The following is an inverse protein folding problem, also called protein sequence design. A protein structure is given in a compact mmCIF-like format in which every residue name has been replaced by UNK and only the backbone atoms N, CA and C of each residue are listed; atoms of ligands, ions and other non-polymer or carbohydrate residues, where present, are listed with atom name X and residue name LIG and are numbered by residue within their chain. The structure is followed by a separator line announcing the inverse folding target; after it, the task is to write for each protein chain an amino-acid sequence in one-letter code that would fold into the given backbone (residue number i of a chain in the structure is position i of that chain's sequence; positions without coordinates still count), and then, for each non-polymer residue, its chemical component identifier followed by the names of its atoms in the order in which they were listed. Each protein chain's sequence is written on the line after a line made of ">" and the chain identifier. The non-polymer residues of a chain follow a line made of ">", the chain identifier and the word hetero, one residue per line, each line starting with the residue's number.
data_IF_770770462281
#
_entry.id   IF_770770462281
#
_cell.length_a   1.000
_cell.length_b   1.000
_cell.length_c   1.000
_cell.angle_alpha   90.00
_cell.angle_beta   90.00
_cell.angle_gamma   90.00
#
_symmetry.space_group_name_H-M   'P 1'
#
loop_
_entity.id
_entity.type
_entity.pdbx_description
1 polymer ?
#
# COMPACT_ATOMS: atom_id res chain seq x y z
N UNK A 1 3.05 8.74 21.04
CA UNK A 1 3.92 8.78 19.65
C UNK A 1 2.91 8.43 18.18
N UNK A 2 3.02 8.96 17.06
CA UNK A 2 2.61 8.10 16.33
C UNK A 2 2.98 6.97 15.63
N UNK A 3 2.35 5.71 15.46
CA UNK A 3 2.97 4.36 14.96
C UNK A 3 2.54 4.25 13.64
N UNK A 4 2.17 5.32 12.30
CA UNK A 4 1.73 5.16 10.94
C UNK A 4 2.69 6.39 10.57
N UNK A 5 3.68 5.36 9.14
CA UNK A 5 4.71 7.02 8.91
C UNK A 5 4.63 6.48 7.65
N UNK A 6 4.00 7.79 6.39
CA UNK A 6 4.07 7.64 5.17
C UNK A 6 5.30 7.64 4.78
N UNK A 7 5.51 6.27 3.84
CA UNK A 7 7.06 6.07 3.45
C UNK A 7 7.30 6.26 1.68
N UNK A 8 6.50 6.82 1.61
CA UNK A 8 6.05 7.02 -0.12
C UNK A 8 7.39 8.33 -0.25
N UNK A 9 8.45 7.99 -1.16
CA UNK A 9 9.35 9.11 -1.40
C UNK A 9 9.71 10.13 -0.27
N UNK A 10 9.78 11.09 0.29
CA UNK A 10 10.24 11.84 1.10
C UNK A 10 9.47 12.38 1.95
N UNK A 11 8.21 12.10 1.56
CA UNK A 11 6.92 12.14 2.04
C UNK A 11 7.24 11.59 4.01
N UNK A 12 7.19 12.41 5.31
CA UNK A 12 7.55 12.26 6.65
C UNK A 12 6.28 12.44 7.23
N UNK A 13 4.71 12.76 6.20
CA UNK A 13 3.72 12.76 7.49
C UNK A 13 3.36 11.33 8.06
N UNK A 14 2.85 11.72 9.91
CA UNK A 14 2.36 11.16 10.46
C UNK A 14 0.84 10.93 11.06
N UNK A 15 0.32 9.69 11.59
CA UNK A 15 -0.90 9.20 11.81
C UNK A 15 -0.90 8.76 12.50
N UNK A 16 -1.84 8.64 13.52
CA UNK A 16 -2.55 8.44 14.55
C UNK A 16 -3.19 6.99 14.07
N UNK A 17 -4.38 6.96 13.26
CA UNK A 17 -4.48 5.91 12.85
C UNK A 17 -4.25 5.17 11.19
N UNK A 18 -4.03 4.44 11.02
CA UNK A 18 -3.96 3.43 10.16
C UNK A 18 -4.69 3.84 9.15
N UNK A 19 -5.73 3.91 9.29
CA UNK A 19 -7.00 4.32 8.07
C UNK A 19 -6.81 5.71 7.21
N UNK A 20 -6.07 6.46 7.97
CA UNK A 20 -5.38 7.77 8.01
C UNK A 20 -4.68 7.78 6.77
N UNK A 21 -3.67 6.91 7.61
CA UNK A 21 -2.40 6.59 6.56
C UNK A 21 -2.70 6.06 5.12
N UNK A 22 -3.71 4.93 5.40
CA UNK A 22 -4.00 4.26 4.26
C UNK A 22 -4.39 5.61 2.87
N UNK A 23 -5.93 5.88 3.11
CA UNK A 23 -6.52 6.66 2.47
C UNK A 23 -4.99 8.20 2.23
N UNK A 24 -4.36 8.58 2.81
CA UNK A 24 -3.43 9.79 2.63
C UNK A 24 -2.10 8.95 1.70
N UNK A 25 -1.92 7.82 1.34
CA UNK A 25 -1.29 7.40 0.17
C UNK A 25 -1.88 6.89 -1.11
N UNK A 26 -3.20 6.89 -1.02
CA UNK A 26 -3.85 6.71 -1.88
C UNK A 26 -4.49 8.01 -2.99
N UNK A 27 -4.83 8.81 -1.74
CA UNK A 27 -5.29 10.36 -2.62
C UNK A 27 -4.05 11.49 -2.23
N UNK A 28 -3.00 11.46 -1.91
CA UNK A 28 -1.82 12.05 -1.66
C UNK A 28 -1.12 12.03 -2.53
N UNK A 29 -0.83 10.53 -3.24
CA UNK A 29 0.67 10.31 -4.06
C UNK A 29 -0.40 9.89 -5.31
N UNK A 30 0.83 9.91 -6.20
CA UNK A 30 0.39 9.52 -7.88
C UNK A 30 0.23 7.94 -7.84
N UNK A 31 -0.97 7.49 -8.71
CA UNK A 31 -0.80 6.10 -8.75
C UNK A 31 0.41 4.87 -9.64
N UNK A 32 0.87 4.20 -9.57
CA UNK A 32 1.41 3.26 -9.53
C UNK A 32 1.73 2.26 -10.35
N UNK A 33 2.09 1.50 -11.32
CA UNK A 33 1.68 0.80 -12.38
C UNK A 33 2.30 -0.63 -11.83
N UNK A 34 1.21 -1.75 -11.72
CA UNK A 34 2.03 -2.80 -11.26
C UNK A 34 3.13 -3.44 -11.77
N UNK A 35 4.20 -3.78 -11.71
CA UNK A 35 5.27 -4.32 -12.49
C UNK A 35 5.21 -5.81 -13.09
N UNK A 36 4.31 -6.16 -12.14
CA UNK A 36 3.84 -7.88 -12.82
C UNK A 36 2.49 -7.61 -14.07
N UNK A 37 1.77 -7.10 -13.89
CA UNK A 37 0.80 -6.98 -14.75
C UNK A 37 0.47 -5.65 -15.76
N UNK A 38 0.63 -4.82 -15.23
CA UNK A 38 0.68 -3.23 -15.61
C UNK A 38 -0.40 -2.67 -14.75
N UNK A 39 -1.31 -3.16 -13.62
CA UNK A 39 -2.25 -2.65 -13.36
C UNK A 39 -2.07 -1.38 -12.89
N UNK A 40 -2.98 -0.12 -12.89
CA UNK A 40 -2.50 1.22 -12.24
C UNK A 40 -3.24 0.94 -10.60
N UNK A 41 -3.13 1.50 -9.77
CA UNK A 41 -3.02 1.43 -8.68
C UNK A 41 -2.76 2.34 -7.47
N UNK A 42 -3.73 2.63 -6.94
CA UNK A 42 -3.06 3.68 -5.70
C UNK A 42 -1.71 3.18 -4.97
N UNK A 43 -0.66 4.21 -5.12
CA UNK A 43 0.52 3.43 -4.21
C UNK A 43 0.07 3.54 -2.61
N UNK A 44 1.28 2.87 -2.26
CA UNK A 44 1.32 2.28 -0.77
C UNK A 44 0.73 0.97 -0.95
N UNK A 45 -0.22 1.06 0.61
CA UNK A 45 -0.99 -0.47 0.98
C UNK A 45 -1.42 -1.09 -0.19
N UNK A 46 -2.23 -0.51 -1.09
CA UNK A 46 -3.34 -0.88 -2.14
C UNK A 46 -2.30 -1.79 -3.15
N UNK A 47 -1.04 -0.89 -3.46
CA UNK A 47 -0.29 -1.45 -3.94
C UNK A 47 0.54 -2.76 -3.90
N UNK A 48 1.32 -2.56 -2.62
CA UNK A 48 1.61 -3.60 -2.13
C UNK A 48 0.85 -4.55 -2.06
N UNK A 49 -0.39 -4.53 -1.73
CA UNK A 49 -1.78 -5.70 -1.28
C UNK A 49 -1.95 -6.61 -2.98
N UNK A 50 -2.08 -5.84 -4.08
CA UNK A 50 -2.08 -6.35 -5.11
C UNK A 50 -1.07 -7.41 -5.73
N UNK A 51 0.27 -6.58 -5.30
CA UNK A 51 1.78 -7.40 -5.89
C UNK A 51 1.59 -8.52 -4.66
N UNK A 52 1.15 -8.85 -3.89
CA UNK A 52 1.37 -10.28 -2.80
C UNK A 52 -0.01 -11.23 -3.48
N UNK A 53 -1.04 -10.59 -3.08
CA UNK A 53 -2.43 -11.11 -3.39
C UNK A 53 -2.47 -11.44 -4.75
N UNK A 54 -2.43 -10.90 -5.89
CA UNK A 54 -2.52 -11.55 -6.83
C UNK A 54 -1.67 -11.81 -7.97
N UNK A 55 -0.42 -11.98 -7.18
CA UNK A 55 1.00 -12.67 -7.98
C UNK A 55 1.28 -13.36 -7.00
N UNK A 56 2.49 -14.50 -7.52
CA UNK A 56 3.36 -15.06 -6.46
C UNK A 56 4.47 -14.31 -5.87
N UNK A 57 5.29 -15.01 -4.84
CA UNK A 57 6.54 -14.23 -4.63
C UNK A 57 7.15 -14.15 -5.54
N UNK A 58 7.71 -15.54 -6.61
CA UNK A 58 8.84 -15.83 -7.53
C UNK A 58 8.49 -14.53 -8.76
N UNK A 59 7.19 -14.15 -9.08
CA UNK A 59 6.78 -13.24 -9.70
C UNK A 59 6.89 -11.54 -9.61
N UNK A 60 7.11 -11.65 -7.92
CA UNK A 60 7.17 -10.39 -7.45
C UNK A 60 9.20 -9.65 -7.79
N UNK A 61 9.62 -11.12 -7.00
CA UNK A 61 10.60 -10.75 -7.17
C UNK A 61 10.99 -10.22 -8.53
N UNK A 62 11.44 -10.85 -9.37
CA UNK A 62 11.45 -10.79 -10.50
C UNK A 62 10.90 -9.57 -11.08
N UNK A 63 9.97 -9.16 -11.15
CA UNK A 63 9.19 -7.81 -11.84
C UNK A 63 10.18 -6.78 -11.12
N UNK A 64 10.16 -6.80 -9.78
CA UNK A 64 10.98 -5.94 -8.57
C UNK A 64 12.02 -5.85 -8.62
N UNK A 65 12.88 -6.98 -8.76
CA UNK A 65 14.15 -7.28 -8.57
C UNK A 65 14.51 -7.37 -6.97
N UNK A 66 13.81 -7.63 -5.68
CA UNK A 66 13.63 -7.57 -4.93
C UNK A 66 14.87 -8.68 -3.97
N UNK A 67 14.79 -8.22 -2.90
CA UNK A 67 15.46 -9.14 -2.48
C UNK A 67 14.95 -9.91 -1.16
N UNK A 68 14.92 -11.33 -0.61
CA UNK A 68 14.34 -11.54 0.14
C UNK A 68 13.94 -10.57 1.83
N UNK A 69 14.73 -10.32 2.20
CA UNK A 69 14.56 -9.18 2.95
C UNK A 69 13.37 -7.89 2.90
N UNK A 70 13.49 -7.67 1.29
CA UNK A 70 12.82 -6.76 0.49
C UNK A 70 11.22 -7.19 0.92
N UNK A 71 10.89 -8.31 0.59
CA UNK A 71 9.76 -9.20 0.25
C UNK A 71 9.22 -9.16 1.32
N UNK A 72 10.00 -9.51 2.77
CA UNK A 72 9.43 -9.78 4.06
C UNK A 72 9.07 -8.76 5.00
N UNK A 73 9.94 -7.47 4.17
CA UNK A 73 9.61 -6.45 4.86
C UNK A 73 8.57 -5.60 4.20
N UNK A 74 8.35 -5.87 3.45
CA UNK A 74 6.42 -5.87 2.90
C UNK A 74 5.90 -6.43 3.18
N UNK A 75 5.85 -7.14 3.24
CA UNK A 75 4.71 -8.27 3.89
C UNK A 75 4.65 -8.33 5.29
N UNK A 76 5.44 -7.68 5.87
CA UNK A 76 5.35 -7.00 7.34
C UNK A 76 4.33 -5.77 7.78
N UNK A 77 4.67 -5.08 6.75
CA UNK A 77 4.11 -3.85 6.31
C UNK A 77 2.40 -3.38 6.21
N UNK A 78 2.18 -4.55 5.32
CA UNK A 78 1.06 -5.15 4.95
C UNK A 78 0.55 -6.18 5.88
N UNK A 79 0.46 -6.92 6.55
CA UNK A 79 0.50 -7.49 7.72
C UNK A 79 -0.09 -7.03 8.86
N UNK A 80 0.55 -5.75 9.20
CA UNK A 80 0.38 -4.54 10.25
C UNK A 80 -0.57 -3.73 10.08
N UNK A 81 -0.60 -3.70 8.83
CA UNK A 81 -1.68 -2.41 8.43
C UNK A 81 -3.14 -3.12 8.15
N UNK A 82 -3.41 -4.39 7.80
CA UNK A 82 -4.35 -5.57 7.81
C UNK A 82 -4.65 -5.95 9.48
N UNK A 83 -3.73 -6.01 10.15
CA UNK A 83 -4.50 -6.46 11.62
C UNK A 83 -5.35 -4.77 11.93
N UNK A 84 -4.87 -3.87 11.95
CA UNK A 84 -5.33 -2.85 12.75
C UNK A 84 -6.20 -1.63 12.00
N UNK A 85 -6.53 -1.88 10.39
CA UNK A 85 -6.97 -1.01 9.48
C UNK A 85 -8.15 -1.36 9.77
N UNK A 86 -9.37 -0.87 9.59
CA UNK A 86 -10.87 -1.04 8.80
C UNK A 86 -10.60 -0.96 7.34
N UNK A 87 -10.34 -2.25 6.77
CA UNK A 87 -10.31 -1.68 5.49
C UNK A 87 -11.37 -1.32 4.53
N UNK A 88 -13.00 -2.14 5.41
CA UNK A 88 -14.24 -1.05 4.93
C UNK A 88 -14.45 0.08 5.13
N UNK A 89 -13.70 0.89 6.01
CA UNK A 89 -13.99 2.30 5.92
C UNK A 89 -12.64 2.99 4.89
N UNK A 90 -11.76 2.30 5.40
CA UNK A 90 -10.85 2.73 4.23
C UNK A 90 -11.70 2.80 2.63
N UNK A 91 -12.10 1.84 2.27
CA UNK A 91 -12.49 2.06 0.76
C UNK A 91 -13.82 2.85 0.69
N UNK A 92 -14.91 2.74 1.81
CA UNK A 92 -15.98 3.97 2.01
C UNK A 92 -15.28 5.13 1.79
N UNK A 93 -14.01 5.41 2.28
CA UNK A 93 -14.14 7.16 2.56
C UNK A 93 -13.38 7.22 1.04
N UNK A 94 -12.57 6.42 0.55
CA UNK A 94 -11.64 6.86 -1.09
C UNK A 94 -13.44 6.70 -2.13
N UNK A 95 -14.27 6.05 -1.91
CA UNK A 95 -15.39 5.81 -2.82
C UNK A 95 -16.06 7.23 -2.32
N UNK A 96 -16.31 8.07 -1.65
CA UNK A 96 -16.85 8.75 -1.39
C UNK A 96 -15.93 10.28 -1.40
N UNK A 97 -14.72 9.77 -2.16
CA UNK A 97 -13.78 11.29 -2.39
C UNK A 97 -13.99 10.91 -3.82
N UNK A 98 -14.48 10.44 -4.65
CA UNK A 98 -14.36 9.96 -5.76
C UNK A 98 -13.12 8.93 -6.25
N UNK A 99 -12.29 8.39 -5.58
CA UNK A 99 -11.28 7.38 -6.17
C UNK A 99 -11.77 6.85 -6.38
N UNK A 100 -11.32 6.09 -7.56
CA UNK A 100 -11.34 4.82 -8.23
C UNK A 100 -10.43 3.49 -8.32
N UNK A 101 -10.92 2.26 -7.87
CA UNK A 101 -9.81 1.22 -7.70
C UNK A 101 -9.89 0.61 -9.61
#
# INVERSE_FOLDING_TARGET
>A
MSPWECAIGDDDMTFDRVEDLVVHQATQHERVECKVCGTVLPDGYFAIRHAFDEHSRAEYVRAYDATASEVRRRESVKEAIEDEADIREVIARLEDSGEAF
#
